data_IF_376567142301
#
_entry.id   IF_376567142301
#
_cell.length_a   1.000
_cell.length_b   1.000
_cell.length_c   1.000
_cell.angle_alpha   90.00
_cell.angle_beta   90.00
_cell.angle_gamma   90.00
#
_symmetry.space_group_name_H-M   'P 1'
#
loop_
_entity.id
_entity.type
_entity.pdbx_description
1 polymer ?
#
# COMPACT_ATOMS: atom_id res chain seq x y z
N UNK A 1 1.05 -25.17 41.20
CA UNK A 1 1.53 -24.60 39.57
C UNK A 1 1.23 -22.96 39.41
N UNK A 2 1.48 -22.08 38.77
CA UNK A 2 0.64 -20.67 39.16
C UNK A 2 0.03 -20.36 37.27
N UNK A 3 -0.94 -20.25 37.56
CA UNK A 3 -1.93 -20.23 36.38
C UNK A 3 -1.61 -18.82 35.58
N UNK A 4 -0.85 -19.00 34.71
CA UNK A 4 -0.74 -18.15 33.51
C UNK A 4 -2.23 -17.66 33.15
N UNK A 5 -2.26 -16.68 33.05
CA UNK A 5 -3.66 -16.03 32.63
C UNK A 5 -3.02 -15.19 31.00
N UNK A 6 -3.10 -15.81 29.37
CA UNK A 6 -3.09 -15.30 28.44
C UNK A 6 -4.23 -14.72 27.98
N UNK A 7 -4.25 -12.94 28.38
CA UNK A 7 -5.51 -12.26 27.95
C UNK A 7 -5.69 -12.82 25.95
N UNK A 8 -6.73 -12.93 25.66
CA UNK A 8 -7.19 -13.07 24.42
C UNK A 8 -6.86 -12.40 23.35
N UNK A 9 -6.75 -10.29 24.00
CA UNK A 9 -6.78 -9.34 22.99
C UNK A 9 -5.26 -8.82 22.88
N UNK A 10 -4.37 -9.58 22.78
CA UNK A 10 -3.04 -8.93 22.35
C UNK A 10 -3.01 -9.40 21.05
N UNK A 11 -2.78 -7.94 20.44
CA UNK A 11 -2.42 -7.46 19.17
C UNK A 11 -0.72 -7.88 18.79
N UNK A 12 -0.51 -8.57 17.91
CA UNK A 12 0.55 -8.54 17.39
C UNK A 12 1.79 -7.36 17.42
N UNK A 13 2.93 -7.39 17.43
CA UNK A 13 3.83 -6.27 16.81
C UNK A 13 3.51 -5.80 15.32
N UNK A 14 3.17 -6.45 14.80
CA UNK A 14 2.90 -6.03 13.14
C UNK A 14 1.71 -5.32 12.64
N UNK A 15 0.15 -5.82 13.81
CA UNK A 15 -0.75 -5.38 13.71
C UNK A 15 -0.67 -3.80 14.40
N UNK A 16 0.43 -3.41 15.56
CA UNK A 16 0.33 -2.81 16.50
C UNK A 16 1.28 -1.40 15.86
N UNK A 17 2.36 -1.64 14.89
CA UNK A 17 2.80 -0.49 13.67
C UNK A 17 2.30 -0.16 12.84
N UNK A 18 1.19 -0.98 12.40
CA UNK A 18 0.68 -0.67 11.10
C UNK A 18 -0.71 0.61 11.06
N UNK A 19 -0.32 2.05 11.06
CA UNK A 19 -1.27 2.90 11.24
C UNK A 19 -2.59 2.50 9.94
N UNK A 20 -2.73 1.23 9.57
CA UNK A 20 -4.00 1.30 8.47
C UNK A 20 -4.86 0.07 9.14
N UNK A 21 -4.53 -0.02 10.36
CA UNK A 21 -5.17 -1.83 10.62
C UNK A 21 -7.08 -2.06 10.22
N UNK A 22 -7.65 -1.17 9.78
CA UNK A 22 -8.79 -1.04 9.63
C UNK A 22 -9.34 -0.86 8.08
N UNK A 23 -8.30 -0.48 7.08
CA UNK A 23 -8.61 -0.24 5.75
C UNK A 23 -7.18 -1.57 5.03
N UNK A 24 -7.81 -2.38 4.08
CA UNK A 24 -7.35 -2.87 3.50
C UNK A 24 -6.10 -2.34 2.34
N UNK A 25 -5.33 -3.35 2.06
CA UNK A 25 -4.39 -2.51 1.14
C UNK A 25 -4.81 -2.41 -0.01
N UNK A 26 -5.90 -2.98 -0.95
CA UNK A 26 -6.40 -2.35 -1.86
C UNK A 26 -7.29 -1.17 -1.66
N UNK A 27 -8.02 -1.12 -0.71
CA UNK A 27 -8.76 0.12 -0.24
C UNK A 27 -8.01 1.11 -0.53
N UNK A 28 -6.69 0.87 0.14
CA UNK A 28 -5.21 2.45 0.30
C UNK A 28 -4.71 2.51 -1.11
N UNK A 29 -4.46 1.53 -1.65
CA UNK A 29 -4.30 1.53 -3.07
C UNK A 29 -5.62 2.40 -4.26
N UNK A 30 -6.65 2.38 -4.10
CA UNK A 30 -7.75 2.59 -4.70
C UNK A 30 -8.16 4.46 -4.12
N UNK A 31 -7.70 4.72 -2.76
CA UNK A 31 -8.05 5.81 -2.36
C UNK A 31 -6.96 6.54 -2.66
N UNK A 32 -5.51 6.17 -2.66
CA UNK A 32 -4.68 6.81 -3.24
C UNK A 32 -3.96 7.00 -4.39
N UNK A 33 -5.08 6.21 -5.50
CA UNK A 33 -5.54 6.54 -7.20
C UNK A 33 -3.56 5.82 -7.49
N UNK A 34 -3.49 4.55 -7.04
CA UNK A 34 -1.55 4.24 -7.02
C UNK A 34 -1.87 4.03 -8.69
N UNK A 35 -0.14 4.10 -9.56
CA UNK A 35 -0.33 3.91 -10.91
C UNK A 35 -0.23 2.15 -10.76
N UNK A 36 -0.54 1.55 -11.38
CA UNK A 36 -0.38 -0.24 -11.80
C UNK A 36 0.73 0.17 -12.92
N UNK A 37 1.82 -0.44 -12.51
CA UNK A 37 3.43 -0.59 -13.09
C UNK A 37 3.61 -1.46 -13.93
N UNK A 38 2.25 -2.52 -13.66
CA UNK A 38 2.37 -3.42 -14.68
C UNK A 38 1.87 -3.42 -16.25
N UNK A 39 0.42 -3.09 -15.86
CA UNK A 39 -0.53 -3.02 -17.12
C UNK A 39 -0.48 -1.26 -17.98
N UNK A 40 -0.39 -0.22 -17.00
CA UNK A 40 -0.87 1.25 -17.18
C UNK A 40 0.35 2.33 -16.75
N UNK A 41 1.54 1.79 -17.16
CA UNK A 41 2.53 2.73 -16.60
C UNK A 41 3.29 2.66 -17.85
N UNK A 42 3.96 3.67 -17.95
CA UNK A 42 5.10 4.24 -19.16
C UNK A 42 6.32 5.28 -18.31
N UNK A 43 7.38 5.23 -18.81
CA UNK A 43 8.60 6.09 -18.31
C UNK A 43 9.21 7.26 -19.06
N UNK A 44 9.25 8.34 -18.35
CA UNK A 44 9.40 9.56 -19.47
C UNK A 44 10.34 10.41 -18.86
N UNK A 45 11.35 9.81 -19.61
CA UNK A 45 13.06 10.50 -19.59
C UNK A 45 13.09 12.01 -19.01
N UNK A 46 13.64 12.57 -17.80
CA UNK A 46 13.64 14.06 -17.56
C UNK A 46 14.95 15.09 -18.55
N UNK A 47 15.88 14.27 -19.06
CA UNK A 47 16.67 14.57 -19.80
C UNK A 47 18.24 14.92 -18.70
N UNK A 48 17.78 15.23 -17.32
CA UNK A 48 18.70 15.44 -16.26
C UNK A 48 19.42 14.21 -15.60
N UNK A 49 19.02 13.09 -15.86
CA UNK A 49 19.59 11.71 -15.04
C UNK A 49 18.40 11.08 -14.35
N UNK A 50 16.95 11.83 -14.35
CA UNK A 50 16.36 11.25 -14.18
C UNK A 50 15.22 10.94 -14.44
N UNK A 51 14.14 9.87 -14.09
CA UNK A 51 13.16 9.61 -15.13
C UNK A 51 11.41 9.55 -14.19
N UNK A 52 10.31 9.81 -14.59
CA UNK A 52 9.22 9.67 -14.18
C UNK A 52 8.25 8.66 -14.31
N UNK A 53 7.70 7.77 -13.97
CA UNK A 53 6.72 6.78 -13.77
C UNK A 53 5.68 7.39 -14.05
N UNK A 54 4.69 7.59 -15.09
CA UNK A 54 3.60 8.19 -15.12
C UNK A 54 2.19 7.04 -15.76
N UNK A 55 0.96 7.10 -15.68
CA UNK A 55 0.33 6.39 -16.01
C UNK A 55 -0.32 6.20 -17.46
N UNK A 56 -0.37 5.68 -18.32
CA UNK A 56 -0.59 5.73 -19.70
C UNK A 56 -2.65 5.91 -19.78
N UNK A 57 -3.08 5.74 -18.58
CA UNK A 57 -4.36 5.98 -19.34
C UNK A 57 -4.95 6.47 -17.41
N UNK A 58 -5.33 7.51 -16.99
CA UNK A 58 -5.71 7.82 -15.83
C UNK A 58 -7.03 7.52 -15.44
N UNK A 59 -7.88 7.16 -16.35
CA UNK A 59 -8.68 6.34 -15.49
C UNK A 59 -8.66 5.03 -15.33
N UNK A 60 -7.28 3.60 -15.44
CA UNK A 60 -7.22 2.51 -15.10
C UNK A 60 -5.71 2.79 -13.94
N UNK A 61 -6.09 3.31 -13.44
CA UNK A 61 -5.57 3.11 -11.89
C UNK A 61 -5.92 2.32 -10.69
N UNK A 62 -5.40 1.72 -10.14
CA UNK A 62 -5.40 0.58 -9.51
C UNK A 62 -6.98 0.95 -8.58
N UNK A 63 -7.70 0.28 -8.80
CA UNK A 63 -9.00 0.81 -8.29
C UNK A 63 -9.95 -0.31 -7.87
#
# INVERSE_FOLDING_TARGET
MKKIIISSSRHSREHLCNPYTEISLADRMTKSKCIDYVNNSHLVDLGNGYSKIVPIDVNKLIG
#
